data_IF_358828666790
#
_entry.id   IF_358828666790
#
_cell.length_a   1.000
_cell.length_b   1.000
_cell.length_c   1.000
_cell.angle_alpha   90.00
_cell.angle_beta   90.00
_cell.angle_gamma   90.00
#
_symmetry.space_group_name_H-M   'P 1'
#
loop_
_entity.id
_entity.type
_entity.pdbx_description
1 polymer ?
#
# COMPACT_ATOMS: atom_id res chain seq x y z
N UNK A 1 -13.25 6.82 18.61
CA UNK A 1 -12.87 7.16 16.74
C UNK A 1 -12.62 5.61 16.57
N UNK A 2 -12.80 5.45 15.21
CA UNK A 2 -12.39 4.28 14.35
C UNK A 2 -10.80 4.22 14.43
N UNK A 3 -9.94 3.24 14.56
CA UNK A 3 -9.16 3.12 14.02
C UNK A 3 -9.00 1.96 12.51
N UNK A 4 -8.18 2.20 11.94
CA UNK A 4 -7.76 1.30 10.55
C UNK A 4 -7.09 0.70 9.95
N UNK A 5 -7.09 -0.39 9.56
CA UNK A 5 -5.78 -1.47 9.55
C UNK A 5 -5.48 -1.47 7.97
N UNK A 6 -4.45 -0.84 7.46
CA UNK A 6 -3.85 -1.28 5.88
C UNK A 6 -2.68 -2.65 6.40
N UNK A 7 -3.31 -4.05 5.50
CA UNK A 7 -2.17 -4.57 4.85
C UNK A 7 -1.97 -4.03 3.57
N UNK A 8 -0.55 -3.65 3.61
CA UNK A 8 0.43 -3.09 2.31
C UNK A 8 0.81 -4.37 1.97
N UNK A 9 0.47 -5.33 1.14
CA UNK A 9 1.18 -6.06 0.48
C UNK A 9 1.97 -5.94 -0.75
N UNK A 10 2.42 -7.14 -1.23
CA UNK A 10 3.32 -7.01 -2.20
C UNK A 10 2.75 -6.83 -3.71
N UNK A 11 1.55 -8.01 -3.52
CA UNK A 11 0.88 -8.33 -4.50
C UNK A 11 -0.47 -7.49 -4.21
N UNK A 12 -1.21 -7.28 -3.24
CA UNK A 12 -2.22 -6.85 -3.04
C UNK A 12 -2.08 -6.26 -1.55
N UNK A 13 -3.27 -4.70 -1.42
CA UNK A 13 -3.23 -4.18 -0.12
C UNK A 13 -4.83 -4.40 0.13
N UNK A 14 -5.27 -4.35 1.58
CA UNK A 14 -6.45 -4.03 1.75
C UNK A 14 -6.37 -3.11 2.98
N UNK A 15 -7.51 -2.57 3.29
CA UNK A 15 -7.82 -1.90 4.45
C UNK A 15 -8.93 -2.56 5.57
N UNK A 16 -8.89 -2.03 6.32
CA UNK A 16 -9.96 -2.76 7.50
C UNK A 16 -10.54 -1.82 8.52
N UNK A 17 -11.71 -2.00 9.43
CA UNK A 17 -12.21 -1.04 10.31
C UNK A 17 -12.44 -1.96 11.09
N UNK A 18 -11.80 -1.36 12.39
CA UNK A 18 -11.88 -2.36 13.66
C UNK A 18 -13.32 -1.44 14.46
N UNK A 19 -14.44 -1.95 14.81
CA UNK A 19 -15.20 -0.63 15.15
C UNK A 19 -16.50 -2.03 15.89
N UNK A 20 -16.41 -1.94 17.37
CA UNK A 20 -17.60 -2.42 18.39
C UNK A 20 -17.53 -3.76 18.69
N UNK A 21 -15.92 -4.41 18.39
CA UNK A 21 -15.67 -5.72 18.25
C UNK A 21 -15.47 -6.11 17.45
N UNK A 22 -15.58 -5.70 16.14
CA UNK A 22 -15.75 -6.31 14.67
C UNK A 22 -14.85 -6.13 14.17
N UNK A 23 -14.06 -6.85 13.13
CA UNK A 23 -13.09 -6.63 12.18
C UNK A 23 -13.89 -6.40 10.63
N UNK A 24 -13.98 -5.45 10.32
CA UNK A 24 -14.81 -4.89 8.84
C UNK A 24 -13.58 -4.63 7.77
N UNK A 25 -13.75 -5.14 7.01
CA UNK A 25 -12.88 -5.32 5.57
C UNK A 25 -13.90 -3.64 4.98
N UNK A 26 -12.94 -3.14 3.91
CA UNK A 26 -13.70 -2.01 3.64
C UNK A 26 -13.37 -2.23 2.06
N UNK A 27 -14.09 -2.34 1.37
CA UNK A 27 -14.44 -2.70 -0.38
C UNK A 27 -14.10 -1.29 -1.01
N UNK A 28 -13.88 -1.50 -2.31
CA UNK A 28 -13.86 -0.66 -3.22
C UNK A 28 -14.88 -0.88 -3.90
N UNK A 29 -16.23 -0.32 -3.44
CA UNK A 29 -17.55 -0.44 -4.54
C UNK A 29 -17.40 -0.09 -5.93
N UNK A 30 -16.53 0.73 -6.11
CA UNK A 30 -16.41 0.72 -7.42
C UNK A 30 -15.12 -0.46 -8.73
N UNK A 31 -14.64 -0.69 -7.77
CA UNK A 31 -13.49 -1.68 -8.32
C UNK A 31 -14.26 -3.43 -7.93
N UNK A 32 -15.53 -3.41 -7.13
CA UNK A 32 -15.78 -4.59 -6.45
C UNK A 32 -14.91 -5.58 -5.63
N UNK A 33 -13.97 -5.09 -5.23
CA UNK A 33 -13.11 -5.78 -4.56
C UNK A 33 -12.61 -5.26 -3.25
N UNK A 34 -12.63 -6.75 -2.57
CA UNK A 34 -12.02 -6.50 -0.71
C UNK A 34 -10.58 -5.74 -1.23
N UNK A 35 -9.58 -6.46 -2.38
CA UNK A 35 -8.33 -6.40 -2.61
C UNK A 35 -8.35 -5.00 -3.82
N UNK A 36 -7.04 -4.38 -3.47
CA UNK A 36 -6.45 -3.37 -4.11
C UNK A 36 -5.05 -4.16 -5.02
N UNK A 37 -4.99 -4.64 -5.59
CA UNK A 37 -3.76 -4.44 -6.64
C UNK A 37 -2.61 -3.57 -6.42
N UNK A 38 -1.51 -4.12 -6.00
CA UNK A 38 -0.27 -3.14 -5.69
C UNK A 38 0.56 -2.85 -6.49
N UNK A 39 -0.25 -1.96 -7.56
CA UNK A 39 0.57 -1.99 -9.14
C UNK A 39 0.23 -0.30 -9.74
N UNK A 40 1.06 -0.21 -10.24
CA UNK A 40 0.93 1.44 -10.19
C UNK A 40 1.17 1.44 -12.16
N UNK A 41 0.18 1.90 -13.20
CA UNK A 41 0.58 2.31 -14.32
C UNK A 41 0.74 3.42 -14.86
N UNK A 42 2.00 3.96 -15.17
CA UNK A 42 2.67 5.49 -15.64
C UNK A 42 2.00 5.42 -17.10
N UNK A 43 1.20 6.43 -17.31
CA UNK A 43 0.77 6.65 -19.15
C UNK A 43 1.62 7.39 -19.78
N UNK A 44 1.18 7.82 -20.99
CA UNK A 44 2.20 8.43 -21.98
C UNK A 44 3.36 9.55 -21.35
N UNK A 45 2.02 9.99 -21.13
CA UNK A 45 2.14 11.81 -20.78
C UNK A 45 3.05 12.13 -19.10
N UNK A 46 2.95 10.84 -18.27
CA UNK A 46 3.58 10.58 -16.97
C UNK A 46 2.57 11.59 -16.24
N UNK A 47 1.54 12.17 -16.47
CA UNK A 47 0.64 13.42 -15.68
C UNK A 47 -0.51 12.32 -15.16
N UNK A 48 -1.17 11.41 -16.16
CA UNK A 48 -2.04 10.27 -15.25
C UNK A 48 -1.21 8.77 -14.93
N UNK A 49 -1.61 8.50 -13.62
CA UNK A 49 -1.19 7.22 -13.26
C UNK A 49 -2.71 6.06 -12.58
N UNK A 50 -2.67 5.13 -12.96
CA UNK A 50 -3.71 4.18 -12.88
C UNK A 50 -3.11 2.89 -11.89
N UNK A 51 -3.88 2.50 -10.83
CA UNK A 51 -3.35 2.58 -9.08
C UNK A 51 -4.42 1.04 -9.10
N UNK A 52 -3.98 0.20 -9.09
CA UNK A 52 -4.84 -1.34 -9.12
C UNK A 52 -5.08 -1.70 -10.08
N UNK A 53 -5.87 -2.96 -10.30
CA UNK A 53 -6.13 -4.09 -11.50
C UNK A 53 -6.30 -3.15 -12.98
N UNK A 54 -6.77 -2.38 -12.80
CA UNK A 54 -6.23 -1.42 -14.35
C UNK A 54 -5.10 -0.87 -14.83
N UNK A 55 -4.38 -0.91 -13.69
CA UNK A 55 -2.77 -0.80 -13.85
C UNK A 55 -2.19 -1.78 -14.33
N UNK A 56 -2.40 -3.16 -14.28
CA UNK A 56 -2.17 -4.75 -14.57
C UNK A 56 -3.13 -5.00 -16.43
N UNK A 57 -4.21 -4.59 -16.28
CA UNK A 57 -5.00 -4.57 -17.55
C UNK A 57 -3.99 -3.66 -18.44
N UNK A 58 -3.70 -2.48 -18.25
CA UNK A 58 -3.06 -1.55 -19.05
C UNK A 58 -1.99 -1.95 -19.65
N UNK A 59 -0.85 -2.33 -18.31
CA UNK A 59 0.14 -3.28 -18.60
C UNK A 59 0.33 -4.39 -19.25
N UNK A 60 -0.54 -5.06 -20.04
CA UNK A 60 -0.68 -6.14 -20.93
C UNK A 60 0.11 -5.72 -22.02
N UNK A 61 -0.84 -4.27 -22.28
CA UNK A 61 -0.09 -4.11 -23.86
C UNK A 61 1.19 -3.04 -23.79
N UNK A 62 1.77 -2.33 -22.67
CA UNK A 62 2.61 -1.62 -22.38
C UNK A 62 3.25 -2.41 -21.05
N UNK A 63 4.23 -3.44 -21.17
CA UNK A 63 4.79 -3.67 -19.41
C UNK A 63 5.45 -3.04 -18.86
N UNK A 64 6.47 -2.22 -20.43
CA UNK A 64 7.62 -1.29 -19.54
C UNK A 64 7.00 -0.42 -18.74
N UNK A 65 5.82 0.09 -18.72
CA UNK A 65 4.78 1.21 -17.81
C UNK A 65 4.02 0.89 -16.92
N UNK A 66 4.30 -0.67 -16.09
CA UNK A 66 3.56 -1.50 -15.10
C UNK A 66 4.66 -1.15 -13.91
N UNK A 67 4.84 -1.15 -13.16
CA UNK A 67 5.22 -1.33 -11.23
C UNK A 67 4.57 -1.86 -10.85
N UNK A 68 5.34 -2.97 -10.34
CA UNK A 68 4.76 -3.88 -8.96
C UNK A 68 5.83 -4.48 -8.22
N UNK A 69 5.16 -5.24 -7.38
CA UNK A 69 6.49 -5.59 -6.36
C UNK A 69 7.38 -4.71 -5.79
N UNK A 70 7.24 -3.66 -5.45
CA UNK A 70 8.21 -2.43 -5.70
C UNK A 70 8.47 -2.31 -3.97
N UNK A 71 7.13 -3.02 -2.82
CA UNK A 71 7.20 -3.34 -1.44
C UNK A 71 8.73 -4.10 -0.99
N UNK A 72 9.01 -5.14 -2.28
CA UNK A 72 10.12 -5.57 -1.79
C UNK A 72 11.53 -5.02 -1.97
N UNK A 73 11.55 -3.65 -2.55
CA UNK A 73 13.16 -2.82 -2.27
C UNK A 73 12.85 -2.07 -1.59
N UNK A 74 12.07 -1.83 -0.73
CA UNK A 74 11.54 -0.43 0.35
C UNK A 74 12.95 -0.80 1.54
N UNK A 75 13.77 -0.01 1.72
CA UNK A 75 14.87 0.21 2.42
C UNK A 75 15.97 -0.93 2.31
N UNK A 76 16.11 -1.25 0.67
CA UNK A 76 16.91 -1.65 0.11
C UNK A 76 17.73 -0.38 -0.32
N UNK A 77 19.17 -1.09 -0.76
CA UNK A 77 20.36 0.36 -1.18
C UNK A 77 20.54 -0.20 -2.47
N UNK A 78 20.24 0.49 -3.75
CA UNK A 78 20.42 0.34 -5.01
C UNK A 78 21.72 0.14 -4.87
N UNK A 79 23.32 0.72 -4.22
CA UNK A 79 24.68 0.58 -4.62
C UNK A 79 24.79 -0.60 -4.27
N UNK A 80 24.21 -1.69 -2.92
CA UNK A 80 24.15 -2.69 -2.84
C UNK A 80 23.60 -3.84 -3.29
N UNK A 81 22.76 -3.80 -3.26
CA UNK A 81 21.58 -4.63 -3.92
C UNK A 81 22.02 -4.83 -5.52
N UNK A 82 22.08 -5.97 -5.88
CA UNK A 82 23.23 -6.33 -7.29
C UNK A 82 21.76 -6.61 -8.21
N UNK A 83 20.64 -6.56 -7.34
CA UNK A 83 19.27 -7.64 -8.34
C UNK A 83 18.19 -5.78 -7.95
N UNK A 84 18.48 -4.52 -7.77
CA UNK A 84 17.86 -3.89 -7.38
C UNK A 84 17.11 -3.48 -8.83
N UNK A 85 16.11 -4.17 -8.40
CA UNK A 85 14.79 -3.15 -9.43
C UNK A 85 14.46 -1.49 -9.17
N UNK A 86 14.89 -1.01 -10.61
CA UNK A 86 14.92 0.90 -10.87
C UNK A 86 13.19 0.56 -11.82
N UNK A 87 12.76 1.11 -11.20
CA UNK A 87 11.45 1.79 -11.72
C UNK A 87 11.46 3.25 -12.64
N UNK A 88 11.54 3.24 -13.76
CA UNK A 88 11.82 3.93 -14.66
C UNK A 88 11.14 3.92 -15.57
N UNK A 89 10.58 5.41 -16.08
CA UNK A 89 9.40 5.62 -17.04
C UNK A 89 9.94 6.90 -18.01
N UNK A 90 9.80 7.45 -19.05
CA UNK A 90 10.05 8.63 -19.36
C UNK A 90 11.06 9.11 -19.09
N UNK A 91 12.19 8.73 -18.74
CA UNK A 91 13.57 9.52 -17.57
C UNK A 91 12.75 9.74 -16.22
N UNK A 92 11.86 9.56 -15.71
CA UNK A 92 11.90 9.92 -14.07
C UNK A 92 11.75 8.10 -13.27
N UNK A 93 12.17 8.10 -12.76
CA UNK A 93 12.75 6.88 -11.62
C UNK A 93 11.39 7.03 -10.87
N UNK A 94 11.04 6.23 -10.29
CA UNK A 94 10.13 6.33 -9.05
C UNK A 94 10.65 5.61 -7.98
N UNK A 95 10.51 5.99 -7.08
CA UNK A 95 11.18 5.12 -5.63
C UNK A 95 10.39 3.70 -5.33
N UNK A 96 10.43 2.82 -4.22
CA UNK A 96 9.13 2.17 -3.35
C UNK A 96 8.61 2.84 -2.51
N UNK A 97 9.57 3.12 -2.52
CA UNK A 97 7.51 4.95 -1.03
C UNK A 97 7.40 5.38 -1.90
N UNK A 98 7.67 5.90 -2.96
CA UNK A 98 6.74 6.80 -3.87
C UNK A 98 5.48 6.00 -4.57
N UNK A 99 6.10 4.89 -4.73
CA UNK A 99 4.72 3.78 -5.20
C UNK A 99 4.19 3.47 -4.22
N UNK A 100 4.77 2.71 -3.12
CA UNK A 100 3.62 2.54 -1.73
C UNK A 100 2.59 3.81 -1.47
N UNK A 101 3.21 5.16 -1.45
CA UNK A 101 2.49 6.13 -1.06
C UNK A 101 1.20 6.30 -2.20
N UNK A 102 1.52 6.04 -3.25
CA UNK A 102 0.40 5.76 -4.58
C UNK A 102 -0.85 4.86 -3.90
N UNK A 103 0.07 3.69 -3.85
CA UNK A 103 -1.03 2.64 -3.50
C UNK A 103 -1.65 2.72 -2.21
N UNK A 104 -1.59 3.53 -0.87
CA UNK A 104 -1.94 4.01 0.15
C UNK A 104 -3.19 4.96 -0.16
N UNK A 105 -2.46 6.07 -1.00
CA UNK A 105 -3.42 7.31 -1.58
C UNK A 105 -4.75 6.54 -1.45
N UNK A 106 -4.43 5.38 -2.78
CA UNK A 106 -6.05 4.96 -3.48
C UNK A 106 -6.70 4.59 -2.67
N UNK A 107 -6.14 3.77 -1.94
CA UNK A 107 -6.80 3.13 -0.84
C UNK A 107 -7.74 3.93 0.00
N UNK A 108 -6.74 5.16 0.85
CA UNK A 108 -7.67 6.35 1.37
C UNK A 108 -9.12 7.03 -0.09
N UNK A 109 -8.99 7.16 -0.97
CA UNK A 109 -9.53 7.30 -1.74
C UNK A 109 -10.96 6.49 -1.82
N UNK A 110 -10.46 5.39 -2.11
CA UNK A 110 -11.87 4.33 -1.98
C UNK A 110 -12.81 4.10 -0.62
N UNK A 111 -12.01 4.24 0.40
CA UNK A 111 -12.55 4.24 1.55
C UNK A 111 -13.54 5.53 1.89
N UNK A 112 -13.03 6.82 1.23
CA UNK A 112 -13.74 7.76 1.90
C UNK A 112 -14.99 7.92 0.74
N UNK A 113 -14.75 7.13 -0.39
CA UNK A 113 -16.09 6.56 -1.42
C UNK A 113 -17.29 5.96 -0.55
N UNK A 114 -16.37 4.42 0.24
CA UNK A 114 -17.57 4.10 0.89
C UNK A 114 -17.96 4.45 2.39
N UNK A 115 -17.83 6.10 2.70
CA UNK A 115 -17.70 6.67 3.88
C UNK A 115 -17.33 6.54 4.92
N UNK A 116 -15.76 6.23 4.09
CA UNK A 116 -15.02 6.14 5.44
C UNK A 116 -14.15 7.16 6.07
N UNK A 117 -13.82 8.20 6.60
CA UNK A 117 -12.41 8.94 6.91
C UNK A 117 -11.61 8.60 7.45
N UNK A 118 -10.37 8.04 6.72
CA UNK A 118 -8.99 7.57 7.06
C UNK A 118 -8.29 8.69 7.62
N UNK A 119 -7.72 8.69 8.94
CA UNK A 119 -6.90 9.71 9.35
C UNK A 119 -6.33 8.56 10.02
N UNK A 120 -6.28 7.97 11.18
CA UNK A 120 -5.25 7.25 12.05
C UNK A 120 -5.55 5.71 11.05
N UNK A 121 -4.06 5.23 11.02
CA UNK A 121 -4.00 4.27 10.71
C UNK A 121 -2.81 3.34 11.25
N UNK A 122 -2.79 1.54 11.53
CA UNK A 122 -1.42 0.96 11.24
C UNK A 122 -1.58 0.24 10.18
N UNK A 123 0.16 0.32 9.86
CA UNK A 123 -0.24 -0.52 9.07
C UNK A 123 0.97 -1.75 9.11
N UNK A 124 0.76 -2.75 8.46
CA UNK A 124 1.12 -4.24 8.85
C UNK A 124 2.16 -4.50 7.98
N UNK A 125 3.47 -4.83 8.27
CA UNK A 125 4.58 -5.32 7.41
C UNK A 125 5.01 -6.87 7.52
N UNK A 126 6.02 -7.47 6.99
CA UNK A 126 6.64 -8.24 7.25
C UNK A 126 7.60 -8.63 8.25
N UNK A 127 7.33 -9.87 9.39
CA UNK A 127 8.19 -9.93 10.32
C UNK A 127 9.72 -9.28 10.10
N UNK A 128 10.35 -9.69 8.95
CA UNK A 128 11.63 -9.21 8.65
C UNK A 128 11.99 -8.21 8.61
N UNK A 129 10.96 -7.70 8.08
CA UNK A 129 11.19 -5.77 8.38
C UNK A 129 12.29 -5.36 9.55
N UNK A 130 12.85 -4.49 9.19
CA UNK A 130 14.15 -4.35 9.86
C UNK A 130 13.55 -2.46 10.41
N UNK A 131 14.68 -1.54 10.91
CA UNK A 131 13.63 -0.55 11.80
C UNK A 131 13.74 0.32 10.29
N UNK A 132 14.79 0.46 9.40
CA UNK A 132 14.76 1.20 8.42
C UNK A 132 13.99 0.77 7.38
N UNK A 133 13.00 0.04 7.35
CA UNK A 133 12.03 -0.61 6.31
C UNK A 133 10.64 -0.26 6.80
N UNK A 134 10.98 -0.20 8.28
CA UNK A 134 9.14 0.38 8.96
C UNK A 134 9.32 1.72 9.06
N UNK A 135 10.45 2.59 9.20
CA UNK A 135 10.49 3.49 9.28
C UNK A 135 10.24 4.13 7.61
N UNK A 136 9.88 3.68 6.78
CA UNK A 136 10.03 4.15 5.47
C UNK A 136 8.75 3.45 4.88
N UNK A 137 8.25 2.26 5.99
CA UNK A 137 6.79 2.38 5.21
C UNK A 137 5.69 3.35 6.08
N UNK A 138 6.11 3.69 7.42
CA UNK A 138 5.84 4.89 7.97
C UNK A 138 5.62 6.20 6.93
N UNK A 139 6.93 6.24 6.18
CA UNK A 139 6.75 7.38 5.42
C UNK A 139 5.62 7.47 4.45
N UNK A 140 5.89 6.22 3.47
CA UNK A 140 4.69 6.07 2.27
C UNK A 140 3.59 6.50 2.99
N UNK A 141 2.90 5.97 4.10
CA UNK A 141 1.77 6.56 4.58
C UNK A 141 1.59 8.08 5.02
N UNK A 142 2.26 8.38 5.48
CA UNK A 142 2.53 9.54 5.79
C UNK A 142 2.12 10.65 4.62
N UNK A 143 3.47 10.13 3.66
CA UNK A 143 3.02 10.71 1.92
C UNK A 143 1.63 10.69 1.50
N UNK A 144 1.10 9.65 1.93
CA UNK A 144 -0.42 9.74 1.43
C UNK A 144 -1.50 10.27 2.13
N UNK A 145 -1.19 11.38 3.01
CA UNK A 145 -1.99 11.78 3.61
C UNK A 145 -2.62 11.11 5.09
N UNK A 146 -1.82 9.83 5.38
CA UNK A 146 -2.33 9.47 6.59
C UNK A 146 -1.50 9.57 7.72
N UNK A 147 -2.18 9.44 9.19
CA UNK A 147 -1.37 9.60 10.28
C UNK A 147 -1.20 8.07 10.89
N UNK A 148 0.28 7.52 10.80
CA UNK A 148 0.43 6.30 10.79
C UNK A 148 0.93 6.08 12.34
N UNK A 149 -0.22 5.46 13.10
CA UNK A 149 0.22 5.50 14.61
C UNK A 149 1.33 4.38 15.44
N UNK A 150 1.09 3.20 14.26
CA UNK A 150 2.65 1.86 14.20
C UNK A 150 2.08 1.62 12.66
N UNK A 151 3.82 1.05 12.78
CA UNK A 151 4.03 -0.13 11.83
C UNK A 151 4.60 -1.53 12.50
N UNK A 152 3.52 -2.45 12.29
CA UNK A 152 3.74 -3.88 13.37
C UNK A 152 3.40 -4.85 12.27
N UNK A 153 3.53 -6.24 12.74
CA UNK A 153 4.16 -7.27 11.91
C UNK A 153 2.77 -7.60 11.69
N UNK A 154 2.71 -8.34 11.12
CA UNK A 154 1.51 -9.28 10.19
C UNK A 154 0.88 -10.11 11.50
N UNK A 155 1.43 -11.48 11.89
CA UNK A 155 1.19 -12.03 13.18
C UNK A 155 0.94 -11.14 13.84
N UNK A 156 1.18 -10.34 14.65
CA UNK A 156 0.78 -9.65 15.81
C UNK A 156 -0.31 -8.55 15.28
N UNK A 157 -0.62 -8.00 14.52
CA UNK A 157 -2.07 -7.85 14.07
C UNK A 157 -3.24 -8.80 14.21
N UNK A 158 -2.38 -10.11 13.64
CA UNK A 158 -3.81 -11.03 14.02
C UNK A 158 -3.64 -11.51 15.67
N UNK A 159 -2.93 -11.38 16.49
CA UNK A 159 -2.89 -11.80 17.39
C UNK A 159 -3.39 -10.53 18.87
N UNK A 160 -3.29 -9.46 17.88
CA UNK A 160 -4.03 -8.03 18.59
C UNK A 160 -5.58 -8.26 18.21
N UNK A 161 -6.11 -8.50 17.55
CA UNK A 161 -7.46 -9.35 16.80
C UNK A 161 -7.91 -10.01 17.78
N UNK A 162 -7.47 -10.89 17.96
CA UNK A 162 -8.03 -12.14 18.79
C UNK A 162 -8.06 -11.58 20.25
N UNK A 163 -6.78 -10.91 20.69
CA UNK A 163 -6.63 -10.71 22.43
C UNK A 163 -8.01 -9.96 22.55
N UNK A 164 -8.34 -9.05 21.77
CA UNK A 164 -9.43 -7.78 22.47
C UNK A 164 -10.92 -8.38 21.79
N UNK A 165 -10.93 -9.91 21.58
CA UNK A 165 -12.00 -10.45 21.17
C UNK A 165 -12.80 -11.35 22.92
N UNK A 166 -11.83 -11.16 24.12
CA UNK A 166 -11.96 -11.56 25.73
C UNK A 166 -12.46 -10.47 26.11
#
# INVERSE_FOLDING_TARGET
>A
MAVYGIDLGTTYSCISKYENGEVKIIADEEGGSDLLASAVFVKDDGNELIIGEGAKEEGVLAPERLFQFFKRWIGKDPETEPDYKHYIVDGKEYTPVELSSLVLKRIKEYAKKAGEEVEDVIITCPAYFDFAQRELTKKAGELAGLNVLAVINEPMAVAISYSNEE
#
